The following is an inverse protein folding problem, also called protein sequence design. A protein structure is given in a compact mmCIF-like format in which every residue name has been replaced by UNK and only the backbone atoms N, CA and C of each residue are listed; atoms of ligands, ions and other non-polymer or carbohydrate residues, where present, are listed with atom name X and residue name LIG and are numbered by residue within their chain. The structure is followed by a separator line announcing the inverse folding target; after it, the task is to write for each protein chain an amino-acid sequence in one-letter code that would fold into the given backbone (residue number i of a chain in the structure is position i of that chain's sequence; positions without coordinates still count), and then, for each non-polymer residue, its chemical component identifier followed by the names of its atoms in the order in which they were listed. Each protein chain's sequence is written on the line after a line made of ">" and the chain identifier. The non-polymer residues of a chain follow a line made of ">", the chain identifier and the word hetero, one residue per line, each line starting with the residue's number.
data_IF_582047114706
#
_entry.id   IF_582047114706
#
_cell.length_a   1.000
_cell.length_b   1.000
_cell.length_c   1.000
_cell.angle_alpha   90.00
_cell.angle_beta   90.00
_cell.angle_gamma   90.00
#
_symmetry.space_group_name_H-M   'P 1'
#
loop_
_entity.id
_entity.type
_entity.pdbx_description
1 polymer ?
#
# COMPACT_ATOMS: atom_id res chain seq x y z
N UNK A 1 -12.56 -50.12 -57.94
CA UNK A 1 -10.79 -49.56 -57.49
C UNK A 1 -10.98 -48.40 -56.14
N UNK A 2 -11.70 -47.95 -55.28
CA UNK A 2 -10.40 -48.73 -53.76
C UNK A 2 -10.39 -47.03 -53.78
N UNK A 3 -10.63 -47.13 -52.46
CA UNK A 3 -10.65 -46.54 -51.20
C UNK A 3 -9.76 -45.75 -50.63
N UNK A 4 -9.71 -44.56 -49.90
CA UNK A 4 -9.35 -43.93 -48.49
C UNK A 4 -10.13 -42.32 -48.58
N UNK A 5 -10.56 -42.35 -47.36
CA UNK A 5 -10.62 -42.57 -46.40
C UNK A 5 -10.23 -40.96 -45.45
N UNK A 6 -10.46 -40.75 -44.06
CA UNK A 6 -10.54 -39.88 -42.74
C UNK A 6 -10.37 -38.15 -43.69
N UNK A 7 -10.98 -37.21 -42.94
CA UNK A 7 -11.46 -37.22 -41.47
C UNK A 7 -10.69 -36.32 -40.53
N UNK A 8 -11.26 -35.31 -39.98
CA UNK A 8 -11.17 -34.35 -38.78
C UNK A 8 -11.42 -32.54 -39.36
N UNK A 9 -12.00 -32.43 -38.53
CA UNK A 9 -12.09 -31.19 -37.30
C UNK A 9 -11.34 -30.05 -37.31
N UNK A 10 -11.95 -29.15 -37.32
CA UNK A 10 -11.81 -27.67 -37.17
C UNK A 10 -12.90 -26.59 -36.61
N UNK A 11 -12.84 -26.66 -35.52
CA UNK A 11 -13.85 -25.83 -34.86
C UNK A 11 -12.88 -24.38 -35.18
N UNK A 12 -14.08 -23.15 -34.93
CA UNK A 12 -13.99 -21.72 -35.20
C UNK A 12 -13.51 -21.66 -33.68
N UNK A 13 -12.10 -20.34 -34.19
CA UNK A 13 -11.95 -19.70 -33.50
C UNK A 13 -11.96 -18.80 -33.78
N UNK A 14 -12.30 -17.73 -33.06
CA UNK A 14 -12.65 -16.60 -33.30
C UNK A 14 -11.47 -15.61 -31.76
N UNK A 15 -10.66 -15.13 -32.40
CA UNK A 15 -9.34 -14.31 -32.37
C UNK A 15 -9.63 -13.28 -32.07
N UNK A 16 -10.23 -12.48 -31.72
CA UNK A 16 -10.29 -11.40 -31.97
C UNK A 16 -8.81 -10.19 -31.74
N UNK A 17 -8.13 -9.79 -32.85
CA UNK A 17 -6.88 -8.67 -33.09
C UNK A 17 -7.93 -7.91 -32.20
N UNK A 18 -6.82 -7.25 -31.19
CA UNK A 18 -6.79 -5.97 -30.57
C UNK A 18 -5.29 -6.01 -29.47
N UNK A 19 -4.07 -5.92 -29.75
CA UNK A 19 -2.98 -5.69 -29.33
C UNK A 19 -2.83 -4.66 -29.74
N UNK A 20 -3.10 -3.02 -29.68
CA UNK A 20 -2.57 -1.89 -30.26
C UNK A 20 -3.11 -1.09 -28.75
N UNK A 21 -2.45 -0.92 -28.08
CA UNK A 21 -2.40 0.55 -26.98
C UNK A 21 -0.86 0.26 -26.52
N UNK A 22 -0.21 1.12 -27.28
CA UNK A 22 -0.18 2.74 -27.26
C UNK A 22 0.62 3.02 -26.09
N UNK A 23 2.38 3.17 -26.35
CA UNK A 23 2.76 4.01 -25.54
C UNK A 23 2.96 5.18 -25.04
N UNK A 24 2.18 5.40 -24.10
CA UNK A 24 1.80 6.47 -23.53
C UNK A 24 2.30 7.21 -22.34
N UNK A 25 3.62 7.87 -23.14
CA UNK A 25 4.14 9.23 -21.86
C UNK A 25 4.51 8.45 -20.43
N UNK A 26 5.38 7.51 -20.55
CA UNK A 26 6.48 7.28 -19.31
C UNK A 26 7.11 8.53 -18.80
N UNK A 27 6.41 9.44 -18.18
CA UNK A 27 6.34 10.69 -17.35
C UNK A 27 6.65 10.42 -16.20
N UNK A 28 7.49 9.89 -15.56
CA UNK A 28 7.90 9.91 -14.37
C UNK A 28 6.36 9.92 -13.26
N UNK A 29 5.57 8.64 -12.95
CA UNK A 29 4.62 8.88 -12.13
C UNK A 29 5.41 8.08 -10.84
N UNK A 30 5.40 9.15 -9.70
CA UNK A 30 5.67 8.74 -8.47
C UNK A 30 4.77 6.97 -8.17
N UNK A 31 5.35 7.04 -6.71
CA UNK A 31 4.62 6.05 -6.32
C UNK A 31 3.26 6.31 -5.86
N UNK A 32 2.72 4.51 -6.40
CA UNK A 32 1.12 5.10 -6.56
C UNK A 32 1.02 4.65 -4.82
N UNK A 33 -0.09 5.29 -4.07
CA UNK A 33 -0.67 5.81 -2.57
C UNK A 33 -0.22 4.02 -2.35
N UNK A 34 -0.99 3.27 -2.67
CA UNK A 34 -0.80 1.93 -1.89
C UNK A 34 0.89 1.52 -1.79
N UNK A 35 1.42 1.84 -2.70
CA UNK A 35 3.13 1.45 -2.51
C UNK A 35 3.66 2.20 -1.15
N UNK A 36 3.02 3.20 -1.34
CA UNK A 36 3.53 4.64 -0.12
C UNK A 36 3.31 4.25 1.59
N UNK A 37 2.07 3.41 1.34
CA UNK A 37 1.12 2.86 2.65
C UNK A 37 1.87 1.22 3.20
N UNK A 38 2.66 1.06 2.04
CA UNK A 38 3.23 -0.12 2.62
C UNK A 38 4.36 0.24 3.30
N UNK A 39 4.96 0.65 1.93
CA UNK A 39 6.57 1.58 2.06
C UNK A 39 6.72 2.07 4.17
N UNK A 40 5.65 3.08 4.02
CA UNK A 40 5.46 3.57 5.80
C UNK A 40 5.49 2.63 6.80
N UNK A 41 4.89 1.58 6.60
CA UNK A 41 4.76 0.59 7.52
C UNK A 41 6.08 -0.01 7.81
N UNK A 42 6.35 -0.66 6.48
CA UNK A 42 8.05 -1.32 6.53
C UNK A 42 9.25 -0.34 7.28
N UNK A 43 8.72 0.98 7.15
CA UNK A 43 10.40 1.74 7.73
C UNK A 43 9.65 1.93 9.12
N UNK A 44 8.67 2.24 9.73
CA UNK A 44 8.09 2.69 10.83
C UNK A 44 8.20 1.25 11.48
N UNK A 45 8.31 0.56 11.08
CA UNK A 45 8.63 -1.24 12.18
C UNK A 45 10.09 -1.23 11.96
N UNK A 46 11.03 -1.00 11.14
CA UNK A 46 12.45 -1.04 11.51
C UNK A 46 12.80 -0.30 11.94
N UNK A 47 12.29 1.40 11.92
CA UNK A 47 12.89 2.52 12.82
C UNK A 47 12.22 2.75 14.37
N UNK A 48 11.65 1.46 14.38
CA UNK A 48 10.91 1.56 16.21
C UNK A 48 11.27 0.36 16.93
N UNK A 49 10.92 -1.04 15.99
CA UNK A 49 11.20 -2.40 16.15
C UNK A 49 9.82 -3.08 16.50
N UNK A 50 8.87 -1.82 16.19
CA UNK A 50 7.73 -2.01 16.76
C UNK A 50 6.65 -2.80 15.67
N UNK A 51 5.55 -3.33 15.99
CA UNK A 51 4.64 -3.26 14.84
C UNK A 51 3.60 -2.44 14.67
N UNK A 52 3.82 -2.09 13.16
CA UNK A 52 2.79 -1.09 12.55
C UNK A 52 1.39 -1.91 12.82
N UNK A 53 0.44 -1.72 12.82
CA UNK A 53 -1.36 -1.33 13.09
C UNK A 53 -1.52 -1.48 12.15
N UNK A 54 -1.74 -0.16 11.86
CA UNK A 54 -2.44 0.55 10.68
C UNK A 54 -2.28 1.53 10.42
N UNK A 55 -2.53 2.72 9.19
CA UNK A 55 -1.77 3.73 8.71
C UNK A 55 -3.57 4.35 8.66
N UNK A 56 -3.53 5.62 9.59
CA UNK A 56 -4.94 6.20 9.97
C UNK A 56 -5.10 7.05 9.25
N UNK A 57 -4.23 7.94 8.47
CA UNK A 57 -4.49 8.82 7.57
C UNK A 57 -3.17 8.81 6.28
N UNK A 58 -3.65 9.40 5.06
CA UNK A 58 -2.87 9.26 4.38
C UNK A 58 -3.26 10.79 3.60
N UNK A 59 -2.21 12.02 2.83
CA UNK A 59 -2.74 13.04 2.10
C UNK A 59 -1.29 13.24 1.58
N UNK A 60 -1.32 13.96 0.32
CA UNK A 60 -0.27 14.89 0.06
C UNK A 60 0.06 15.97 0.50
N UNK A 61 1.35 16.94 0.22
CA UNK A 61 1.55 18.02 0.24
C UNK A 61 1.57 18.90 -0.44
N UNK A 62 1.52 20.13 -0.43
CA UNK A 62 1.76 20.99 -1.31
C UNK A 62 3.10 21.03 -2.58
N UNK A 63 4.25 20.44 -1.54
CA UNK A 63 5.04 19.98 -2.74
C UNK A 63 5.07 19.03 -2.97
N UNK A 64 4.23 18.21 -3.44
CA UNK A 64 3.81 16.82 -4.09
C UNK A 64 4.40 15.52 -3.01
N UNK A 65 4.93 15.79 -2.10
CA UNK A 65 5.57 14.56 -0.71
C UNK A 65 4.02 14.50 -0.40
N UNK A 66 4.05 13.74 0.78
CA UNK A 66 3.18 12.41 1.54
C UNK A 66 2.98 12.77 3.08
N UNK A 67 2.09 12.92 3.65
CA UNK A 67 2.17 13.19 5.09
C UNK A 67 1.21 11.54 5.80
N UNK A 68 1.48 11.12 6.27
CA UNK A 68 0.72 10.12 6.41
C UNK A 68 1.06 9.53 8.38
N UNK A 69 -0.45 9.08 8.72
CA UNK A 69 -0.40 8.45 10.24
C UNK A 69 -0.47 7.39 10.29
N UNK A 70 0.36 6.69 11.24
CA UNK A 70 0.80 5.10 11.16
C UNK A 70 0.55 5.14 13.20
N UNK A 71 -0.43 3.83 13.11
CA UNK A 71 -0.51 3.56 14.36
C UNK A 71 0.54 2.48 14.71
N UNK A 72 0.90 2.27 15.76
CA UNK A 72 2.30 1.52 16.55
C UNK A 72 2.02 0.94 17.80
N UNK A 73 1.49 -0.22 18.04
CA UNK A 73 1.76 -0.89 19.09
C UNK A 73 2.70 -0.65 20.39
N UNK A 74 3.06 -0.04 20.65
CA UNK A 74 4.26 -0.09 21.39
C UNK A 74 4.54 -0.71 23.03
N UNK A 75 3.00 -1.10 23.42
CA UNK A 75 3.03 -2.35 24.45
C UNK A 75 1.62 -2.91 24.10
N UNK A 76 2.14 -4.10 23.90
CA UNK A 76 0.77 -5.22 24.13
C UNK A 76 0.86 -5.57 25.53
N UNK A 77 -0.79 -5.70 25.79
CA UNK A 77 -1.51 -6.09 27.20
C UNK A 77 -2.81 -6.54 27.40
N UNK A 78 -2.95 -7.78 28.00
CA UNK A 78 -4.02 -8.53 27.99
C UNK A 78 -5.14 -7.57 29.24
N UNK A 79 -6.60 -7.57 28.90
CA UNK A 79 -7.10 -7.60 27.48
C UNK A 79 -6.33 -6.69 26.48
N UNK A 80 -6.51 -6.89 25.29
CA UNK A 80 -6.11 -6.05 24.31
C UNK A 80 -6.17 -4.63 24.23
N UNK A 81 -7.81 -4.25 24.84
CA UNK A 81 -8.40 -2.93 24.92
C UNK A 81 -7.03 -1.92 25.71
N UNK A 82 -5.97 -2.30 26.87
CA UNK A 82 -5.59 -2.14 27.15
C UNK A 82 -4.38 -1.92 26.96
N UNK A 83 -3.95 -2.56 25.38
CA UNK A 83 -2.64 -2.12 25.05
C UNK A 83 -2.52 -0.65 24.66
N UNK A 84 -0.84 -0.03 24.83
CA UNK A 84 -0.91 1.18 24.40
C UNK A 84 -0.07 1.14 22.96
N UNK A 85 -0.90 2.10 21.96
CA UNK A 85 -0.95 2.49 21.04
C UNK A 85 0.22 3.95 20.71
N UNK A 86 1.29 4.39 20.22
CA UNK A 86 1.76 5.38 19.48
C UNK A 86 1.26 5.86 18.24
N UNK A 87 0.68 6.92 18.04
CA UNK A 87 0.30 7.59 16.68
C UNK A 87 1.58 8.49 16.20
N UNK A 88 2.10 7.76 14.77
CA UNK A 88 3.47 7.93 14.32
C UNK A 88 2.89 9.37 13.15
N UNK A 89 3.27 10.75 13.01
CA UNK A 89 2.99 11.11 11.47
C UNK A 89 4.71 10.85 11.13
N UNK A 90 4.38 10.81 9.81
CA UNK A 90 5.53 10.26 8.72
C UNK A 90 5.16 11.05 7.62
N UNK A 91 6.60 11.87 7.51
CA UNK A 91 6.49 12.55 5.60
C UNK A 91 7.21 12.05 4.76
N UNK A 92 7.27 11.89 3.62
CA UNK A 92 7.58 10.91 2.86
C UNK A 92 7.86 12.51 1.45
N UNK A 93 8.35 12.36 0.71
CA UNK A 93 9.10 13.00 -0.45
C UNK A 93 7.86 12.49 -1.37
N UNK A 94 8.15 13.01 -3.03
CA UNK A 94 7.49 12.68 -4.19
C UNK A 94 7.84 11.17 -4.64
N UNK A 95 8.70 11.17 -4.00
CA UNK A 95 8.94 9.33 -4.65
C UNK A 95 8.65 8.15 -3.61
N UNK A 96 8.09 9.09 -2.66
CA UNK A 96 7.86 7.89 -1.00
C UNK A 96 9.07 7.78 -0.28
N UNK A 97 9.43 8.25 -0.66
CA UNK A 97 11.52 8.33 0.23
C UNK A 97 11.08 8.91 1.77
N UNK A 98 11.28 8.41 2.61
CA UNK A 98 11.22 9.01 4.34
C UNK A 98 11.84 9.72 4.46
N UNK A 99 11.30 11.41 4.49
CA UNK A 99 12.16 12.43 5.16
C UNK A 99 12.40 13.07 6.25
N UNK A 100 11.00 12.18 6.99
CA UNK A 100 10.74 12.17 8.18
C UNK A 100 10.11 11.75 9.32
N UNK A 101 10.07 11.67 10.80
CA UNK A 101 8.86 11.18 11.60
C UNK A 101 8.96 11.74 13.09
N UNK A 102 7.85 11.45 13.39
CA UNK A 102 7.46 11.54 15.13
C UNK A 102 6.37 11.23 15.88
N UNK A 103 6.38 10.94 16.88
CA UNK A 103 5.12 10.39 17.36
C UNK A 103 4.62 11.61 18.37
N UNK A 104 3.48 12.07 17.53
CA UNK A 104 2.09 12.60 18.18
C UNK A 104 1.42 12.29 19.05
N UNK A 105 1.35 11.40 19.97
CA UNK A 105 0.84 10.94 20.73
C UNK A 105 0.88 9.31 21.52
N UNK A 106 0.49 9.05 22.56
CA UNK A 106 0.59 7.73 23.13
C UNK A 106 -0.79 7.48 23.71
N UNK A 107 -1.39 6.62 23.69
CA UNK A 107 -2.89 6.25 24.37
C UNK A 107 -3.09 4.55 24.26
N UNK A 108 -4.24 4.34 25.26
CA UNK A 108 -4.75 2.62 25.08
C UNK A 108 -5.91 2.79 23.86
N UNK A 109 -5.68 1.69 23.60
CA UNK A 109 -6.18 1.19 22.34
C UNK A 109 -8.11 0.95 22.53
N UNK A 110 -8.18 0.83 23.85
CA UNK A 110 -9.81 0.77 23.90
C UNK A 110 -9.94 2.10 24.42
N UNK A 111 -9.28 2.97 24.79
CA UNK A 111 -10.12 4.97 24.96
C UNK A 111 -10.50 5.19 23.47
N UNK A 112 -11.53 5.86 23.64
CA UNK A 112 -11.96 6.67 21.97
C UNK A 112 -10.99 8.15 22.86
N UNK A 113 -10.55 8.58 21.08
CA UNK A 113 -10.19 9.79 21.56
C UNK A 113 -11.39 10.94 22.16
N UNK A 114 -10.59 11.50 22.97
CA UNK A 114 -11.39 13.00 23.07
C UNK A 114 -11.87 13.67 22.62
N UNK A 115 -12.95 14.10 22.27
CA UNK A 115 -13.54 15.08 21.19
C UNK A 115 -12.81 16.61 21.72
#
# INVERSE_FOLDING_TARGET
>A
MSESAAGSTGSKRTGTSTKGNARGNAREKGPGTAQVLRSAREAIEELTGLEAETVSSVSRDEDGGWILRVEVVELRKIPDSVSMLGSYEMTLDADGELTGYRRLRRYERGKADPQ
#
